data_IF_928469823727
#
_entry.id   IF_928469823727
#
_cell.length_a   1.000
_cell.length_b   1.000
_cell.length_c   1.000
_cell.angle_alpha   90.00
_cell.angle_beta   90.00
_cell.angle_gamma   90.00
#
_symmetry.space_group_name_H-M   'P 1'
#
loop_
_entity.id
_entity.type
_entity.pdbx_description
1 polymer ?
#
# COMPACT_ATOMS: atom_id res chain seq x y z
N UNK A 1 73.18 -70.51 -18.54
CA UNK A 1 72.05 -70.59 -19.92
C UNK A 1 70.51 -70.08 -19.29
N UNK A 2 70.34 -69.24 -20.11
CA UNK A 2 68.39 -68.95 -19.49
C UNK A 2 67.84 -68.58 -18.47
N UNK A 3 68.41 -67.35 -18.37
CA UNK A 3 66.95 -65.94 -18.61
C UNK A 3 65.78 -66.77 -18.15
N UNK A 4 64.65 -65.72 -17.15
CA UNK A 4 63.67 -64.76 -17.16
C UNK A 4 63.06 -63.78 -16.14
N UNK A 5 63.97 -62.73 -16.49
CA UNK A 5 63.36 -61.33 -16.10
C UNK A 5 61.70 -61.39 -15.87
N UNK A 6 61.01 -61.20 -14.48
CA UNK A 6 59.36 -60.92 -14.61
C UNK A 6 59.75 -59.78 -14.27
N UNK A 7 58.86 -58.24 -14.51
CA UNK A 7 58.59 -57.38 -14.84
C UNK A 7 57.51 -57.06 -14.01
N UNK A 8 57.33 -56.81 -12.95
CA UNK A 8 55.50 -56.36 -12.27
C UNK A 8 55.73 -55.20 -12.60
N UNK A 9 54.63 -55.14 -13.61
CA UNK A 9 54.50 -53.47 -13.48
C UNK A 9 53.15 -53.31 -12.81
N UNK A 10 53.57 -52.10 -11.62
CA UNK A 10 52.27 -51.57 -10.77
C UNK A 10 51.64 -50.64 -11.62
N UNK A 11 50.02 -50.45 -11.39
CA UNK A 11 49.32 -49.93 -11.84
C UNK A 11 49.33 -48.57 -10.90
N UNK A 12 49.81 -47.63 -11.27
CA UNK A 12 49.56 -46.42 -10.43
C UNK A 12 47.96 -45.73 -9.93
N UNK A 13 47.50 -46.17 -9.44
CA UNK A 13 46.02 -45.85 -9.02
C UNK A 13 46.00 -44.52 -8.79
N UNK A 14 45.29 -43.33 -9.64
CA UNK A 14 44.86 -41.91 -9.48
C UNK A 14 43.94 -42.08 -8.55
N UNK A 15 43.93 -41.85 -7.21
CA UNK A 15 42.92 -41.52 -6.14
C UNK A 15 42.28 -39.79 -6.78
N UNK A 16 41.55 -39.78 -7.50
CA UNK A 16 40.71 -39.00 -7.51
C UNK A 16 40.15 -38.52 -6.37
N UNK A 17 40.75 -37.42 -5.43
CA UNK A 17 40.27 -36.96 -4.35
C UNK A 17 38.99 -36.08 -4.97
N UNK A 18 37.82 -36.61 -4.87
CA UNK A 18 36.67 -35.66 -4.90
C UNK A 18 36.79 -34.82 -4.22
N UNK A 19 36.92 -33.21 -4.38
CA UNK A 19 36.21 -32.40 -3.63
C UNK A 19 34.82 -33.41 -3.01
N UNK A 20 35.01 -33.31 -2.42
CA UNK A 20 33.22 -32.74 -1.66
C UNK A 20 33.27 -31.71 -1.26
N UNK A 21 32.34 -31.09 -2.19
CA UNK A 21 32.17 -29.78 -1.58
C UNK A 21 30.85 -29.86 -0.54
N UNK A 22 31.38 -29.64 0.52
CA UNK A 22 30.73 -29.69 1.64
C UNK A 22 29.61 -28.63 1.10
N UNK A 23 28.33 -29.25 1.66
CA UNK A 23 27.03 -28.32 1.14
C UNK A 23 26.90 -27.05 1.41
N UNK A 24 26.91 -25.87 0.54
CA UNK A 24 27.12 -24.40 1.11
C UNK A 24 25.55 -24.41 2.15
N UNK A 25 26.10 -24.28 3.02
CA UNK A 25 25.41 -23.53 3.99
C UNK A 25 24.03 -23.13 3.19
N UNK A 26 22.90 -23.03 3.04
CA UNK A 26 21.89 -21.96 2.38
C UNK A 26 21.67 -20.81 3.43
N UNK A 27 21.32 -19.29 3.10
CA UNK A 27 20.99 -18.35 4.02
C UNK A 27 20.18 -18.83 4.71
N UNK A 28 19.45 -18.54 5.26
CA UNK A 28 17.62 -18.41 5.72
C UNK A 28 17.27 -17.28 6.30
N UNK A 29 16.25 -16.76 5.23
CA UNK A 29 15.49 -15.60 5.03
C UNK A 29 15.32 -15.22 6.64
N UNK A 30 15.46 -13.88 7.24
CA UNK A 30 14.21 -13.22 8.09
C UNK A 30 13.22 -13.29 7.94
N UNK A 31 11.94 -13.01 9.30
CA UNK A 31 10.78 -13.88 9.49
C UNK A 31 9.97 -12.50 9.59
N UNK A 32 9.28 -12.29 9.39
CA UNK A 32 7.64 -11.16 10.07
C UNK A 32 7.93 -9.95 9.62
N UNK A 33 8.40 -9.33 8.57
CA UNK A 33 8.51 -8.02 8.34
C UNK A 33 7.59 -7.37 8.67
N UNK A 34 7.60 -6.40 9.09
CA UNK A 34 6.37 -5.16 9.86
C UNK A 34 7.03 -4.20 9.42
N UNK A 35 6.32 -3.09 9.11
CA UNK A 35 6.05 -1.44 8.51
C UNK A 35 5.33 -0.77 9.70
N UNK A 36 6.07 0.42 9.97
CA UNK A 36 5.10 1.26 11.25
C UNK A 36 5.46 2.70 10.48
N UNK A 37 4.78 3.93 10.47
CA UNK A 37 5.11 4.98 10.25
C UNK A 37 5.91 5.35 11.20
N UNK A 38 6.75 6.64 11.09
CA UNK A 38 7.65 7.09 12.19
C UNK A 38 7.96 8.46 11.53
N UNK A 39 8.13 9.31 12.65
CA UNK A 39 8.59 10.80 12.36
C UNK A 39 6.84 11.67 12.66
N UNK A 40 7.54 12.90 13.23
CA UNK A 40 5.77 13.92 13.78
C UNK A 40 5.04 13.93 11.80
N UNK A 41 5.97 13.97 11.12
CA UNK A 41 5.50 14.65 9.70
C UNK A 41 4.51 13.28 8.61
N UNK A 42 4.64 12.14 9.95
CA UNK A 42 4.24 11.08 9.16
C UNK A 42 4.82 10.42 7.68
N UNK A 43 5.97 11.14 7.28
CA UNK A 43 6.80 10.44 5.92
C UNK A 43 7.71 9.50 6.44
N UNK A 44 8.34 9.27 8.15
CA UNK A 44 8.89 8.40 7.45
C UNK A 44 8.47 7.13 7.84
N UNK A 45 8.84 5.95 7.71
CA UNK A 45 9.00 4.25 7.61
C UNK A 45 10.07 3.60 8.80
N UNK A 46 9.31 3.09 9.70
CA UNK A 46 10.61 2.35 10.21
C UNK A 46 10.10 0.45 10.06
N UNK A 47 10.99 0.02 9.42
CA UNK A 47 11.00 -1.69 9.24
C UNK A 47 11.73 -2.29 10.19
N UNK A 48 11.03 -3.62 10.88
CA UNK A 48 11.24 -4.46 11.97
C UNK A 48 11.45 -5.97 11.44
N UNK A 49 12.09 -6.71 11.55
CA UNK A 49 12.13 -7.79 11.38
C UNK A 49 12.71 -8.84 12.61
N UNK A 50 12.40 -9.98 12.42
CA UNK A 50 12.78 -11.44 13.26
C UNK A 50 13.73 -11.65 12.72
N UNK A 51 15.00 -11.82 13.47
CA UNK A 51 16.30 -12.30 13.08
C UNK A 51 16.57 -13.24 12.08
N UNK A 52 17.33 -14.16 11.09
CA UNK A 52 17.59 -15.10 10.66
C UNK A 52 17.87 -15.98 11.58
N UNK A 53 17.38 -17.37 11.14
CA UNK A 53 18.15 -18.48 12.02
C UNK A 53 19.20 -19.22 11.96
N UNK A 54 19.98 -18.49 10.43
CA UNK A 54 21.43 -18.81 10.20
C UNK A 54 22.22 -18.14 11.22
N UNK A 55 23.04 -19.08 11.93
CA UNK A 55 24.15 -18.21 12.80
C UNK A 55 25.15 -18.48 12.28
N UNK A 56 25.45 -16.75 11.75
CA UNK A 56 26.29 -16.34 11.56
C UNK A 56 26.91 -15.66 10.30
N UNK A 57 25.01 -14.69 10.12
CA UNK A 57 25.18 -13.60 8.75
C UNK A 57 26.31 -12.85 9.26
N UNK A 58 26.51 -11.85 8.15
CA UNK A 58 27.19 -10.50 8.46
C UNK A 58 26.10 -9.35 8.81
N UNK A 59 25.40 -9.65 8.60
CA UNK A 59 23.60 -8.42 8.33
C UNK A 59 22.55 -9.00 7.91
N UNK A 60 22.26 -7.70 7.15
CA UNK A 60 20.83 -7.90 7.08
C UNK A 60 20.97 -6.49 5.21
N UNK A 61 20.74 -7.03 4.27
CA UNK A 61 20.12 -5.45 2.97
C UNK A 61 19.34 -5.11 3.14
N UNK A 62 18.96 -3.99 3.13
CA UNK A 62 17.69 -3.61 2.92
C UNK A 62 17.36 -2.91 1.33
N UNK A 63 16.44 -3.28 0.52
CA UNK A 63 16.15 -2.50 0.10
C UNK A 63 14.89 -1.93 -0.19
N UNK A 64 14.51 -1.29 -1.39
CA UNK A 64 13.64 -0.32 -1.56
C UNK A 64 13.70 -1.00 -3.24
N UNK A 65 12.28 -1.63 -3.70
CA UNK A 65 12.58 -2.70 -5.03
C UNK A 65 13.46 -3.21 -5.57
N UNK A 66 14.68 -2.75 -6.38
CA UNK A 66 16.02 -3.15 -6.44
C UNK A 66 17.53 -2.49 -6.25
N UNK A 67 17.19 -1.40 -5.13
CA UNK A 67 18.17 -0.40 -4.61
C UNK A 67 18.11 -0.80 -3.93
N UNK A 68 19.63 -0.97 -3.10
CA UNK A 68 19.60 -1.05 -2.27
C UNK A 68 19.92 0.10 -1.40
N UNK A 69 19.23 0.23 -0.37
CA UNK A 69 19.35 1.40 0.90
C UNK A 69 20.42 1.54 2.06
N UNK A 70 20.57 0.19 2.68
CA UNK A 70 21.50 -0.10 3.18
C UNK A 70 22.17 -1.19 3.46
N UNK A 71 23.21 -1.85 4.10
CA UNK A 71 23.11 -2.64 4.88
C UNK A 71 23.41 -2.43 6.60
N UNK A 72 22.52 -3.27 7.26
CA UNK A 72 22.51 -3.16 8.99
C UNK A 72 22.82 -4.67 9.13
N UNK A 73 23.31 -4.41 10.68
CA UNK A 73 23.44 -5.68 11.35
C UNK A 73 22.51 -5.74 12.47
N UNK A 74 21.61 -4.97 13.19
CA UNK A 74 20.52 -5.06 13.81
C UNK A 74 18.80 -5.91 12.61
N UNK A 75 18.57 -5.79 13.51
CA UNK A 75 16.95 -6.28 13.05
C UNK A 75 15.70 -5.14 12.93
N UNK A 76 16.02 -3.75 12.42
CA UNK A 76 15.56 -2.53 12.28
C UNK A 76 16.25 -1.78 11.59
N UNK A 77 15.57 -1.00 10.54
CA UNK A 77 15.80 -0.03 9.88
C UNK A 77 14.63 1.47 9.64
N UNK A 78 14.92 2.20 9.48
CA UNK A 78 14.46 3.62 9.47
C UNK A 78 14.70 4.26 7.67
N UNK A 79 13.90 4.45 6.92
CA UNK A 79 13.92 5.13 5.44
C UNK A 79 12.64 6.43 6.27
N UNK A 80 13.84 7.45 6.66
CA UNK A 80 13.12 9.01 6.87
C UNK A 80 13.13 9.48 4.97
N UNK A 81 11.73 9.79 5.44
CA UNK A 81 11.00 10.69 4.31
C UNK A 81 11.15 10.09 2.84
N UNK A 82 10.76 8.70 2.26
CA UNK A 82 11.39 7.76 1.33
C UNK A 82 10.75 9.16 -0.37
N UNK A 83 11.36 9.01 -0.94
CA UNK A 83 10.70 9.81 -2.44
C UNK A 83 9.62 9.04 -3.31
N UNK A 84 9.97 7.46 -2.94
CA UNK A 84 9.24 6.82 -3.71
C UNK A 84 8.87 5.99 -3.17
N UNK A 85 7.28 5.01 -2.94
CA UNK A 85 6.80 4.18 -2.71
C UNK A 85 7.52 2.56 -3.21
N UNK A 86 7.19 1.88 -2.96
CA UNK A 86 7.07 0.28 -3.83
C UNK A 86 7.52 -0.84 -2.80
N UNK A 87 8.28 -2.15 -3.08
CA UNK A 87 8.45 -2.91 -2.29
C UNK A 87 9.79 -2.78 -1.17
N UNK A 88 9.46 -3.09 -0.35
CA UNK A 88 10.31 -3.37 0.48
C UNK A 88 10.98 -4.51 0.67
N UNK A 89 12.27 -4.69 0.76
CA UNK A 89 12.54 -6.05 0.75
C UNK A 89 14.10 -6.51 1.81
N UNK A 90 13.95 -7.25 2.60
CA UNK A 90 14.81 -7.53 3.26
C UNK A 90 15.76 -9.15 3.39
N UNK A 91 17.02 -9.01 2.99
CA UNK A 91 17.59 -10.79 2.91
C UNK A 91 18.87 -10.52 4.11
N UNK A 92 18.80 -11.41 4.59
CA UNK A 92 20.31 -11.87 5.66
C UNK A 92 21.47 -11.91 4.44
N UNK A 93 22.76 -12.00 5.03
CA UNK A 93 23.79 -11.74 3.77
C UNK A 93 25.30 -12.42 4.88
N UNK A 94 25.63 -12.62 4.28
CA UNK A 94 27.51 -13.61 4.55
C UNK A 94 28.33 -13.58 3.63
N UNK A 95 29.45 -12.66 3.17
CA UNK A 95 29.97 -11.89 2.49
C UNK A 95 28.98 -11.46 0.90
N UNK A 96 29.32 -12.19 -0.34
CA UNK A 96 28.82 -12.32 -1.16
C UNK A 96 27.17 -12.86 -1.43
N UNK A 97 26.94 -13.56 -0.61
CA UNK A 97 25.67 -14.20 -0.24
C UNK A 97 24.56 -13.91 0.31
N UNK A 98 23.19 -14.02 -0.34
CA UNK A 98 22.47 -13.62 0.51
C UNK A 98 21.12 -14.70 0.51
N UNK A 99 20.15 -14.81 1.46
CA UNK A 99 18.99 -15.11 1.77
C UNK A 99 18.11 -14.90 0.65
N UNK A 100 17.18 -15.44 0.79
CA UNK A 100 15.49 -14.92 0.23
C UNK A 100 14.92 -13.75 0.90
N UNK A 101 14.33 -12.78 0.08
CA UNK A 101 13.78 -11.95 0.57
C UNK A 101 12.39 -12.39 1.48
N UNK A 102 12.25 -11.47 2.48
CA UNK A 102 11.20 -11.35 3.54
C UNK A 102 10.36 -10.03 2.61
N UNK A 103 9.66 -9.34 2.10
CA UNK A 103 8.93 -8.59 2.19
C UNK A 103 7.49 -7.67 2.57
N UNK A 104 7.65 -6.24 2.44
CA UNK A 104 6.08 -5.63 2.64
C UNK A 104 6.20 -4.24 1.72
N UNK A 105 4.73 -4.36 1.21
CA UNK A 105 4.46 -2.97 0.21
C UNK A 105 4.09 -1.80 0.47
N UNK A 106 4.40 -0.93 0.20
CA UNK A 106 3.84 0.54 0.01
C UNK A 106 3.23 0.99 -0.95
N UNK A 107 3.36 0.25 -1.91
CA UNK A 107 3.19 0.64 -3.60
C UNK A 107 1.62 1.00 -3.46
N UNK A 108 0.60 1.94 -4.02
CA UNK A 108 -0.66 2.08 -4.40
C UNK A 108 -1.74 1.18 -4.63
N UNK A 109 -2.67 0.76 -3.63
CA UNK A 109 -3.69 -0.45 -4.08
C UNK A 109 -4.65 0.95 -5.40
N UNK A 110 -4.35 0.55 -6.69
CA UNK A 110 -4.98 1.55 -7.34
C UNK A 110 -5.92 0.78 -8.21
N UNK A 111 -7.33 1.64 -7.62
CA UNK A 111 -8.54 0.46 -8.72
C UNK A 111 -9.53 1.85 -9.84
N UNK A 112 -9.36 1.24 -10.92
CA UNK A 112 -10.03 1.91 -11.66
C UNK A 112 -11.77 1.89 -12.22
N UNK A 113 -12.26 2.68 -12.87
CA UNK A 113 -14.07 2.08 -12.70
C UNK A 113 -14.82 2.11 -11.61
N UNK A 114 -14.57 2.59 -10.34
CA UNK A 114 -15.39 2.38 -9.59
C UNK A 114 -16.54 3.12 -9.60
N UNK A 115 -17.77 2.86 -8.71
CA UNK A 115 -18.89 3.65 -8.81
C UNK A 115 -19.89 2.65 -9.80
N UNK A 116 -20.86 3.34 -10.37
CA UNK A 116 -21.15 4.60 -10.10
C UNK A 116 -22.02 4.96 -8.44
N UNK A 117 -21.63 5.70 -7.65
CA UNK A 117 -21.83 5.88 -6.42
C UNK A 117 -23.47 6.94 -7.00
N UNK A 118 -24.42 6.53 -6.30
CA UNK A 118 -25.63 7.77 -6.51
C UNK A 118 -26.10 8.63 -5.96
N UNK A 119 -26.68 9.44 -6.35
CA UNK A 119 -27.20 10.49 -4.97
C UNK A 119 -28.20 9.70 -3.53
N UNK A 120 -28.01 10.57 -2.65
CA UNK A 120 -28.50 9.57 -1.69
C UNK A 120 -30.11 9.11 -2.13
N UNK A 121 -31.19 10.57 -2.53
CA UNK A 121 -32.45 10.40 -2.98
C UNK A 121 -33.31 9.74 -4.32
N UNK A 122 -31.91 8.64 -4.56
CA UNK A 122 -31.73 8.00 -6.58
C UNK A 122 -33.07 6.80 -5.53
N UNK A 123 -34.03 7.01 -6.45
CA UNK A 123 -34.97 5.19 -6.70
C UNK A 123 -34.00 4.16 -6.50
N UNK A 124 -34.64 3.22 -5.40
CA UNK A 124 -34.05 2.34 -4.67
C UNK A 124 -33.38 1.36 -5.40
N UNK A 125 -33.91 0.91 -6.89
CA UNK A 125 -33.26 -0.15 -8.02
C UNK A 125 -32.70 1.00 -8.72
N UNK A 126 -32.03 1.90 -8.65
CA UNK A 126 -30.66 2.92 -9.43
C UNK A 126 -29.63 2.04 -9.20
N UNK A 127 -28.88 2.15 -8.01
CA UNK A 127 -27.93 1.71 -7.19
C UNK A 127 -28.04 2.51 -6.04
N UNK A 128 -26.77 2.03 -5.67
CA UNK A 128 -26.18 2.41 -4.12
C UNK A 128 -25.52 3.73 -4.17
N UNK A 129 -26.19 4.70 -2.70
CA UNK A 129 -25.68 5.43 -2.44
C UNK A 129 -24.11 6.10 -1.84
N UNK A 130 -23.72 4.96 -0.81
CA UNK A 130 -22.58 4.66 -0.49
C UNK A 130 -21.50 4.49 -0.87
N UNK A 131 -20.55 4.05 -0.18
CA UNK A 131 -19.39 3.75 -0.59
C UNK A 131 -18.44 3.75 0.54
N UNK A 132 -17.49 2.80 0.74
CA UNK A 132 -16.14 2.27 1.60
C UNK A 132 -15.12 1.04 1.06
N UNK A 133 -14.55 1.42 1.82
CA UNK A 133 -13.02 0.05 1.68
C UNK A 133 -12.83 -0.59 3.07
N UNK A 134 -12.43 -1.81 3.01
CA UNK A 134 -12.05 -2.23 3.73
C UNK A 134 -10.29 -2.78 4.15
N UNK A 135 -9.69 -2.77 5.05
CA UNK A 135 -8.43 -2.81 5.34
C UNK A 135 -7.27 -3.23 4.16
N UNK A 136 -8.08 -3.86 3.64
CA UNK A 136 -7.17 -4.35 2.15
C UNK A 136 -7.25 -3.14 1.02
N UNK A 137 -7.68 -2.25 1.03
CA UNK A 137 -7.74 -1.11 0.23
C UNK A 137 -8.84 -1.60 -0.40
N UNK A 138 -9.89 -2.82 -0.68
CA UNK A 138 -11.07 -3.19 -1.43
C UNK A 138 -12.27 -2.47 -1.20
N UNK A 139 -12.83 -1.82 -2.24
CA UNK A 139 -14.26 -0.80 -2.30
C UNK A 139 -15.05 -1.33 -2.89
N UNK A 140 -16.67 -1.08 -2.15
CA UNK A 140 -17.71 -1.24 -2.85
C UNK A 140 -18.66 -0.58 -2.28
N UNK A 141 -19.84 -0.52 -3.20
CA UNK A 141 -21.25 0.60 -2.75
C UNK A 141 -22.07 0.04 -2.01
N UNK A 142 -22.44 0.57 -0.91
CA UNK A 142 -23.43 -0.09 0.05
C UNK A 142 -24.67 1.09 -0.10
N UNK A 143 -25.99 0.32 0.66
CA UNK A 143 -27.29 1.00 0.33
C UNK A 143 -26.90 1.96 1.74
N UNK A 144 -27.54 3.13 1.88
CA UNK A 144 -27.57 3.51 3.20
C UNK A 144 -28.39 3.19 4.48
N UNK A 145 -28.32 2.08 4.75
CA UNK A 145 -29.04 1.25 5.93
C UNK A 145 -27.95 1.65 6.92
N UNK A 146 -28.26 1.24 8.44
CA UNK A 146 -27.52 1.54 9.68
C UNK A 146 -27.12 -0.05 9.72
N UNK A 147 -27.54 -1.30 9.23
CA UNK A 147 -26.53 -2.57 8.89
C UNK A 147 -25.70 -2.43 8.41
N UNK A 148 -24.86 -1.29 7.10
CA UNK A 148 -24.33 -0.70 6.44
C UNK A 148 -22.76 0.15 7.61
N UNK A 149 -23.22 0.90 8.32
CA UNK A 149 -23.15 2.10 8.78
C UNK A 149 -21.14 1.81 8.75
N UNK A 150 -21.07 0.81 9.56
CA UNK A 150 -19.63 0.78 9.82
C UNK A 150 -18.92 -0.32 8.60
N UNK A 151 -19.10 -0.42 7.35
CA UNK A 151 -18.68 -0.36 6.41
C UNK A 151 -18.81 0.81 5.59
N UNK A 152 -19.25 2.05 5.46
CA UNK A 152 -19.16 2.80 4.42
C UNK A 152 -18.26 4.04 5.20
N UNK A 153 -17.53 4.31 4.26
CA UNK A 153 -16.74 5.86 4.50
C UNK A 153 -17.00 7.14 3.79
N UNK A 154 -17.85 7.11 2.92
CA UNK A 154 -18.37 8.30 2.24
C UNK A 154 -19.81 7.63 1.55
N UNK A 155 -21.21 8.98 1.49
CA UNK A 155 -22.10 8.97 1.04
C UNK A 155 -22.33 9.47 -0.34
N UNK A 156 -22.79 9.80 -1.48
CA UNK A 156 -23.58 11.16 -2.09
C UNK A 156 -24.71 11.73 -1.79
N UNK A 157 -24.70 12.87 -1.91
CA UNK A 157 -25.84 13.69 -1.44
C UNK A 157 -25.86 14.86 -1.97
N UNK A 158 -27.15 15.42 -2.08
CA UNK A 158 -26.79 16.81 -2.53
C UNK A 158 -27.55 17.37 -1.90
N UNK A 159 -27.13 18.79 -1.20
CA UNK A 159 -27.53 19.79 -0.49
C UNK A 159 -29.18 20.56 -1.50
N UNK A 160 -29.99 19.74 -1.48
CA UNK A 160 -31.59 20.08 -2.03
C UNK A 160 -31.93 19.24 -3.19
N UNK A 161 -33.41 19.16 -3.39
CA UNK A 161 -33.50 18.86 -4.70
C UNK A 161 -33.66 19.72 -5.45
N UNK A 162 -32.77 19.64 -6.54
CA UNK A 162 -32.57 20.06 -7.33
C UNK A 162 -32.29 21.69 -7.56
N UNK A 163 -31.19 21.90 -6.63
CA UNK A 163 -30.42 23.35 -6.15
C UNK A 163 -29.06 22.94 -5.15
N UNK A 164 -28.27 22.64 -6.01
CA UNK A 164 -26.99 22.11 -5.42
C UNK A 164 -25.91 21.70 -6.05
N UNK A 165 -24.65 21.71 -5.36
CA UNK A 165 -23.29 20.75 -6.06
C UNK A 165 -23.82 19.50 -5.56
N UNK A 166 -23.11 18.78 -5.90
CA UNK A 166 -23.14 17.12 -5.41
C UNK A 166 -21.89 17.06 -4.51
N UNK A 167 -22.06 16.49 -3.37
CA UNK A 167 -21.38 16.36 -2.24
C UNK A 167 -20.66 15.00 -2.13
N UNK A 168 -19.79 14.74 -1.60
CA UNK A 168 -19.15 13.26 -0.47
C UNK A 168 -19.09 13.74 0.76
N UNK A 169 -19.88 12.81 1.45
CA UNK A 169 -20.40 12.97 2.65
C UNK A 169 -19.73 12.36 3.56
N UNK A 170 -19.27 11.95 5.03
CA UNK A 170 -18.68 11.39 5.88
C UNK A 170 -20.14 10.80 6.66
N UNK A 171 -20.29 9.42 7.10
CA UNK A 171 -21.12 8.86 7.35
C UNK A 171 -21.48 9.18 8.85
N UNK A 172 -20.67 9.99 9.79
CA UNK A 172 -20.69 10.54 10.91
C UNK A 172 -21.46 11.15 10.73
N UNK A 173 -21.75 11.92 9.49
CA UNK A 173 -22.50 13.56 9.63
C UNK A 173 -23.88 13.20 8.76
N UNK A 174 -24.91 11.80 8.78
CA UNK A 174 -25.98 12.00 8.76
C UNK A 174 -26.60 11.33 9.84
N UNK A 175 -27.53 12.24 10.01
CA UNK A 175 -28.61 12.46 11.33
C UNK A 175 -29.03 10.67 11.83
N UNK A 176 -28.40 10.85 13.33
CA UNK A 176 -28.12 9.59 13.84
C UNK A 176 -27.34 8.03 13.59
N UNK A 177 -26.62 8.72 12.87
CA UNK A 177 -24.97 7.81 12.52
C UNK A 177 -23.82 8.53 13.09
N UNK A 178 -24.13 9.15 14.59
CA UNK A 178 -22.95 9.82 15.10
C UNK A 178 -21.36 8.98 15.43
N UNK A 179 -22.31 7.49 15.38
CA UNK A 179 -21.09 6.05 15.96
C UNK A 179 -20.90 5.60 14.61
N UNK A 180 -20.95 6.12 12.91
CA UNK A 180 -20.68 5.59 12.18
C UNK A 180 -19.36 6.17 11.74
N UNK A 181 -18.02 5.33 10.88
CA UNK A 181 -17.16 5.83 10.21
C UNK A 181 -16.76 7.36 9.98
N UNK A 182 -15.98 8.50 10.76
CA UNK A 182 -14.94 9.55 10.39
C UNK A 182 -14.29 9.26 9.31
N UNK A 183 -15.04 9.92 8.29
CA UNK A 183 -13.79 10.17 7.21
C UNK A 183 -13.82 11.49 6.71
N UNK A 184 -12.89 12.09 6.39
CA UNK A 184 -12.65 13.63 6.73
C UNK A 184 -11.50 13.92 4.98
N UNK A 185 -11.99 14.82 4.67
CA UNK A 185 -12.13 15.34 3.06
C UNK A 185 -11.19 16.23 2.55
N UNK A 186 -10.07 16.48 1.76
CA UNK A 186 -9.58 17.28 1.64
C UNK A 186 -9.78 17.40 -0.24
N UNK A 187 -9.89 18.98 -0.45
CA UNK A 187 -9.84 19.12 -1.85
C UNK A 187 -8.51 19.36 -1.95
N UNK A 188 -7.77 18.87 -3.17
CA UNK A 188 -6.64 19.29 -4.06
C UNK A 188 -6.98 20.19 -4.65
N UNK A 189 -5.74 20.82 -6.02
CA UNK A 189 -5.94 22.03 -6.61
C UNK A 189 -5.39 21.02 -8.02
N UNK A 190 -5.62 19.75 -7.66
CA UNK A 190 -4.99 19.01 -8.96
C UNK A 190 -6.71 18.42 -9.79
N UNK A 191 -6.10 18.26 -11.20
CA UNK A 191 -7.15 17.46 -11.98
C UNK A 191 -6.54 16.65 -13.16
N UNK A 192 -7.32 15.51 -13.69
CA UNK A 192 -7.13 15.06 -14.00
C UNK A 192 -6.39 13.73 -13.57
N UNK A 193 -5.84 12.66 -14.62
CA UNK A 193 -5.12 11.78 -14.60
C UNK A 193 -3.39 12.46 -14.10
N UNK A 194 -3.04 13.59 -14.72
CA UNK A 194 -1.58 14.08 -14.36
C UNK A 194 -1.77 14.70 -12.46
N UNK A 195 -3.16 15.12 -12.70
CA UNK A 195 -3.38 15.43 -11.38
C UNK A 195 -3.64 14.51 -10.26
N UNK A 196 -3.64 13.05 -10.63
CA UNK A 196 -3.86 11.95 -9.53
C UNK A 196 -2.16 11.67 -9.41
N UNK A 197 -1.81 11.48 -10.87
CA UNK A 197 -0.19 11.19 -10.44
C UNK A 197 0.50 12.00 -9.72
N UNK A 198 0.12 13.80 -9.73
CA UNK A 198 0.94 14.41 -8.73
C UNK A 198 0.55 14.75 -7.85
N UNK A 199 -0.43 14.30 -7.03
CA UNK A 199 -0.57 14.28 -5.24
C UNK A 199 -0.05 13.06 -5.28
N UNK A 200 1.25 13.62 -4.56
CA UNK A 200 2.15 12.65 -4.12
C UNK A 200 2.23 12.62 -2.28
N UNK A 201 1.79 13.65 -1.47
CA UNK A 201 1.78 13.78 -0.43
C UNK A 201 0.55 13.75 -0.02
N UNK A 202 -0.01 13.38 0.88
CA UNK A 202 -1.55 14.09 2.09
C UNK A 202 -1.07 15.35 2.91
N UNK A 203 -1.88 16.02 2.83
CA UNK A 203 -2.23 17.14 4.04
C UNK A 203 -1.98 16.50 5.21
N UNK A 204 -1.46 16.99 6.63
CA UNK A 204 -1.41 16.26 7.51
C UNK A 204 -3.05 16.53 8.22
N UNK A 205 -2.92 15.41 8.61
CA UNK A 205 -4.79 15.39 9.38
C UNK A 205 -4.37 16.21 10.64
N UNK A 206 -5.51 16.45 11.21
CA UNK A 206 -5.77 17.75 12.37
C UNK A 206 -5.14 19.10 12.12
N UNK A 207 -4.63 19.30 11.15
CA UNK A 207 -4.24 20.98 10.76
C UNK A 207 -4.70 21.01 9.40
N UNK A 208 -6.23 21.75 10.28
CA UNK A 208 -6.97 22.85 9.40
C UNK A 208 -7.63 22.02 7.89
N UNK A 209 -7.07 21.62 7.43
CA UNK A 209 -7.09 21.10 6.39
C UNK A 209 -8.07 20.47 5.08
N UNK A 210 -8.80 19.61 6.24
CA UNK A 210 -9.58 18.31 6.33
C UNK A 210 -11.12 18.84 6.66
N UNK A 211 -11.98 18.58 6.05
CA UNK A 211 -13.63 18.86 6.08
C UNK A 211 -13.96 17.61 6.62
N UNK A 212 -15.53 17.68 6.68
CA UNK A 212 -16.50 15.94 6.67
C UNK A 212 -17.59 16.20 5.36
N UNK A 213 -17.10 17.02 4.92
CA UNK A 213 -17.60 16.56 3.41
C UNK A 213 -16.53 17.40 2.11
N UNK A 214 -16.66 16.87 0.93
CA UNK A 214 -16.19 17.75 -0.03
C UNK A 214 -17.36 17.68 -1.51
N UNK A 215 -17.35 18.56 -1.58
CA UNK A 215 -18.10 19.12 -3.14
C UNK A 215 -17.50 18.51 -4.04
N UNK A 216 -18.26 18.06 -5.57
CA UNK A 216 -17.94 17.34 -6.77
C UNK A 216 -18.50 18.34 -7.32
N UNK A 217 -17.68 19.31 -7.65
CA UNK A 217 -17.97 20.13 -8.83
C UNK A 217 -17.87 20.16 -10.43
N UNK A 218 -17.00 19.20 -10.43
CA UNK A 218 -16.54 18.54 -12.24
C UNK A 218 -15.59 17.12 -12.01
N UNK A 219 -16.21 16.91 -13.40
CA UNK A 219 -14.98 15.72 -13.57
C UNK A 219 -13.67 16.08 -13.74
N UNK A 220 -12.62 15.44 -13.12
CA UNK A 220 -11.27 15.13 -13.03
C UNK A 220 -10.94 15.97 -11.90
N UNK A 221 -11.68 16.19 -11.40
CA UNK A 221 -11.14 16.61 -9.75
C UNK A 221 -10.44 15.34 -8.78
N UNK A 222 -9.54 15.79 -8.12
CA UNK A 222 -8.63 14.65 -6.79
C UNK A 222 -9.09 15.73 -6.05
N UNK A 223 -9.28 14.26 -5.18
CA UNK A 223 -9.77 14.64 -3.40
C UNK A 223 -8.50 13.39 -2.85
N UNK A 224 -8.26 13.61 -1.50
CA UNK A 224 -7.22 12.98 -0.51
C UNK A 224 -8.67 12.85 0.64
N UNK A 225 -8.63 11.65 0.79
CA UNK A 225 -9.30 11.02 2.16
C UNK A 225 -8.74 10.12 2.97
N UNK A 226 -9.13 11.05 4.48
CA UNK A 226 -8.11 10.35 5.50
C UNK A 226 -9.62 9.55 6.31
N UNK A 227 -9.60 8.22 6.48
CA UNK A 227 -10.50 7.35 7.04
C UNK A 227 -10.33 6.56 8.57
N UNK A 228 -11.38 6.39 9.05
CA UNK A 228 -11.57 6.18 10.45
C UNK A 228 -10.08 5.18 10.90
N UNK A 229 -10.22 4.14 10.06
CA UNK A 229 -9.27 3.10 9.90
C UNK A 229 -7.64 3.60 10.13
N UNK A 230 -7.63 5.04 9.35
CA UNK A 230 -6.21 6.02 9.67
C UNK A 230 -5.66 5.43 8.29
N UNK A 231 -5.75 5.37 7.46
CA UNK A 231 -5.77 5.01 6.16
C UNK A 231 -5.79 6.09 5.21
N UNK A 232 -4.91 6.57 4.17
CA UNK A 232 -5.10 7.44 3.30
C UNK A 232 -5.27 6.75 1.80
N UNK A 233 -6.92 7.98 1.16
CA UNK A 233 -7.19 7.40 -0.18
C UNK A 233 -7.39 8.68 -1.34
N UNK A 234 -6.40 8.67 -2.42
CA UNK A 234 -6.49 9.57 -3.46
C UNK A 234 -7.55 9.23 -4.40
N UNK A 235 -8.22 9.82 -4.44
CA UNK A 235 -9.62 9.96 -5.34
C UNK A 235 -9.71 10.41 -6.20
N UNK A 236 -9.72 10.37 -7.92
CA UNK A 236 -9.94 11.06 -9.15
C UNK A 236 -11.42 10.73 -9.23
N UNK A 237 -12.49 11.80 -9.85
CA UNK A 237 -14.00 11.66 -10.45
C UNK A 237 -13.43 11.43 -11.89
N UNK A 238 -14.08 10.53 -12.28
CA UNK A 238 -13.58 9.69 -13.41
C UNK A 238 -15.33 10.30 -14.75
N UNK A 239 -16.17 10.42 -13.84
CA UNK A 239 -17.54 10.75 -15.16
C UNK A 239 -18.25 11.48 -13.77
N UNK A 240 -19.23 12.06 -14.08
CA UNK A 240 -20.57 12.66 -13.51
C UNK A 240 -21.69 12.84 -14.55
N UNK A 241 -23.05 12.34 -13.56
CA UNK A 241 -24.52 12.39 -14.19
C UNK A 241 -24.64 13.94 -13.06
N UNK A 242 -25.11 14.87 -13.79
CA UNK A 242 -25.38 15.81 -13.20
C UNK A 242 -27.24 16.62 -13.19
N UNK A 243 -27.84 15.34 -14.17
CA UNK A 243 -29.21 15.54 -14.30
C UNK A 243 -30.02 14.23 -14.11
N UNK A 244 -30.71 14.50 -13.52
CA UNK A 244 -32.00 12.99 -13.40
C UNK A 244 -31.67 12.65 -12.34
N UNK A 245 -31.68 11.21 -11.88
CA UNK A 245 -30.74 10.29 -11.33
C UNK A 245 -29.31 10.50 -11.23
N UNK A 246 -28.72 11.84 -10.24
CA UNK A 246 -27.24 11.93 -9.90
C UNK A 246 -26.39 10.89 -9.61
N UNK A 247 -25.56 11.03 -10.24
CA UNK A 247 -24.27 9.93 -9.90
C UNK A 247 -22.61 10.38 -10.27
N UNK A 248 -21.70 9.88 -9.62
CA UNK A 248 -20.40 9.89 -10.14
C UNK A 248 -19.48 8.78 -10.20
N UNK A 249 -18.83 8.14 -11.01
CA UNK A 249 -17.64 7.72 -11.21
C UNK A 249 -16.02 7.77 -11.26
N UNK A 250 -15.12 6.92 -10.53
CA UNK A 250 -13.98 7.21 -9.94
C UNK A 250 -12.86 6.57 -10.21
N UNK A 251 -11.64 6.91 -10.01
CA UNK A 251 -10.72 6.08 -9.92
C UNK A 251 -10.16 6.09 -8.38
N UNK A 252 -9.72 5.76 -7.66
CA UNK A 252 -8.52 5.94 -6.44
C UNK A 252 -7.46 5.21 -6.28
N UNK A 253 -6.45 5.94 -5.78
CA UNK A 253 -5.15 4.78 -4.77
C UNK A 253 -5.17 5.17 -3.30
N UNK A 254 -5.40 3.71 -3.22
CA UNK A 254 -5.35 3.52 -1.39
C UNK A 254 -4.31 3.52 -0.79
N UNK A 255 -3.84 3.85 -0.14
CA UNK A 255 -2.36 3.65 0.94
C UNK A 255 -2.62 2.69 1.80
N UNK A 256 -1.57 1.26 1.61
CA UNK A 256 -1.73 -0.09 2.38
C UNK A 256 -1.22 0.47 4.51
N UNK A 257 -0.63 1.66 4.19
CA UNK A 257 -0.02 1.47 5.70
C UNK A 257 -0.76 2.41 6.51
N UNK A 258 -1.48 2.28 7.22
CA UNK A 258 -1.99 3.45 8.04
C UNK A 258 -1.08 4.46 8.57
N UNK A 259 -1.85 5.75 8.42
CA UNK A 259 -0.73 7.10 8.39
C UNK A 259 -0.14 7.24 7.42
N UNK A 260 0.56 6.71 7.13
CA UNK A 260 1.18 7.10 5.86
C UNK A 260 0.81 8.04 4.76
N UNK A 261 1.65 9.08 4.69
CA UNK A 261 1.28 10.15 3.86
C UNK A 261 1.65 10.16 2.32
N UNK A 262 2.55 9.48 2.08
CA UNK A 262 3.07 9.07 0.83
C UNK A 262 1.78 8.54 -0.61
N UNK A 263 1.50 8.94 -1.30
CA UNK A 263 0.32 8.89 -2.30
C UNK A 263 1.36 8.80 -3.84
N UNK A 264 2.33 8.97 -3.94
CA UNK A 264 3.43 8.76 -5.25
C UNK A 264 4.61 9.30 -4.90
N UNK A 265 5.05 8.77 -6.26
CA UNK A 265 6.53 8.67 -6.47
C UNK A 265 7.11 9.87 -7.01
N UNK A 266 8.23 10.56 -6.43
CA UNK A 266 8.47 12.00 -7.22
C UNK A 266 9.24 11.72 -8.56
#
# INVERSE_FOLDING_TARGET
MKRLMAIAVIPLILLIFGCDEEPEEVLQAPTNLQIEVTGGDNLSIKLTWNASPTTNIDGYVVRLNDVTLDRVTGTQFTHNNPTSLGVYRVRAYRGDDESDAIQVSTELIVRENQGPVWWFDAPSDTGYSAYGWNADGIGNTYSMVGANKDSIDFYMDSVGVGKGTDKIISPDSYPGWGDAHETRFNTTGNTGVDGFTNTKIAPEFGVGAYSNYAEITETGKVYILYLESGHYVKLLVTGRKVSGNHNFTFKYGFQPIAGFRRLGND
#
